data_IF_763397305218
#
_entry.id   IF_763397305218
#
_cell.length_a   1.000
_cell.length_b   1.000
_cell.length_c   1.000
_cell.angle_alpha   90.00
_cell.angle_beta   90.00
_cell.angle_gamma   90.00
#
_symmetry.space_group_name_H-M   'P 1'
#
loop_
_entity.id
_entity.type
_entity.pdbx_description
1 polymer ?
#
# COMPACT_ATOMS: atom_id res chain seq x y z
N UNK A 1 -14.13 18.45 11.51
CA UNK A 1 -13.72 19.01 12.58
C UNK A 1 -13.35 20.67 12.71
N UNK A 2 -14.24 21.64 12.92
CA UNK A 2 -13.79 22.86 12.50
C UNK A 2 -12.42 23.72 13.18
N UNK A 3 -10.92 24.01 12.67
CA UNK A 3 -10.26 24.42 13.43
C UNK A 3 -10.46 26.20 13.36
N UNK A 4 -9.70 26.33 14.35
CA UNK A 4 -9.64 27.81 14.95
C UNK A 4 -8.91 28.22 13.75
N UNK A 5 -9.29 29.62 12.69
CA UNK A 5 -8.75 30.45 11.77
C UNK A 5 -7.97 31.03 12.25
N UNK A 6 -6.57 30.68 13.78
CA UNK A 6 -5.62 31.64 13.89
C UNK A 6 -4.38 30.36 13.80
N UNK A 7 -4.72 28.99 13.50
CA UNK A 7 -3.87 27.70 13.61
C UNK A 7 -3.70 27.48 12.12
N UNK A 8 -2.24 27.14 11.84
CA UNK A 8 -2.14 26.42 10.96
C UNK A 8 -2.39 24.45 11.07
N UNK A 9 -3.28 24.29 9.63
CA UNK A 9 -3.67 23.25 10.02
C UNK A 9 -3.16 21.93 9.14
N UNK A 10 -2.13 20.98 8.75
CA UNK A 10 -1.27 20.19 7.89
C UNK A 10 -1.52 18.99 8.40
N UNK A 11 -1.35 17.61 6.81
CA UNK A 11 -1.44 16.49 7.24
C UNK A 11 -0.15 16.15 6.79
N UNK A 12 0.76 14.70 7.49
CA UNK A 12 1.99 14.12 6.87
C UNK A 12 1.60 13.12 7.06
N UNK A 13 1.09 12.57 5.95
CA UNK A 13 0.67 10.66 6.11
C UNK A 13 1.58 9.52 5.64
N UNK A 14 2.62 9.18 6.23
CA UNK A 14 3.57 8.24 5.66
C UNK A 14 2.46 7.03 5.26
N UNK A 15 2.84 6.38 4.12
CA UNK A 15 2.29 4.96 3.21
C UNK A 15 2.53 3.68 3.91
N UNK A 16 2.10 3.72 5.26
CA UNK A 16 2.76 2.47 5.68
C UNK A 16 2.38 2.41 6.35
N UNK A 17 2.25 1.34 7.54
CA UNK A 17 2.07 1.08 9.10
C UNK A 17 3.22 1.65 9.81
N UNK A 18 2.58 1.94 10.88
CA UNK A 18 2.93 2.84 12.27
C UNK A 18 4.51 2.34 12.41
N UNK A 19 4.60 0.30 12.80
CA UNK A 19 5.81 0.25 13.26
C UNK A 19 6.79 0.15 12.12
N UNK A 20 5.99 -0.13 10.78
CA UNK A 20 7.23 -0.05 9.35
C UNK A 20 7.82 1.11 9.04
N UNK A 21 7.28 2.12 9.88
CA UNK A 21 7.35 3.84 9.81
C UNK A 21 8.66 3.76 10.90
N UNK A 22 8.43 3.63 11.60
CA UNK A 22 9.80 3.20 12.98
C UNK A 22 10.94 2.47 12.80
N UNK A 23 10.44 1.41 12.22
CA UNK A 23 11.62 0.36 11.46
C UNK A 23 12.45 0.65 10.02
N UNK A 24 11.67 1.31 9.30
CA UNK A 24 12.76 1.89 8.47
C UNK A 24 13.59 3.05 8.71
N UNK A 25 12.86 4.09 9.72
CA UNK A 25 13.53 5.39 10.27
C UNK A 25 14.57 4.48 10.72
N UNK A 26 14.98 3.89 11.76
CA UNK A 26 15.84 3.26 12.39
C UNK A 26 17.18 2.43 11.42
N UNK A 27 16.78 1.77 10.27
CA UNK A 27 17.63 1.53 9.20
C UNK A 27 18.32 2.42 8.41
N UNK A 28 17.95 3.16 8.77
CA UNK A 28 18.27 4.83 7.73
C UNK A 28 17.67 4.67 6.42
N UNK A 29 16.43 4.68 6.55
CA UNK A 29 15.58 4.31 5.40
C UNK A 29 14.33 4.89 6.01
N UNK A 30 13.20 5.47 4.74
CA UNK A 30 12.46 5.94 4.97
C UNK A 30 10.82 5.24 4.59
N UNK A 31 9.32 5.82 4.92
CA UNK A 31 8.42 5.50 4.13
C UNK A 31 7.92 6.54 3.57
N UNK A 32 7.41 6.33 2.35
CA UNK A 32 7.23 7.88 1.52
C UNK A 32 5.92 8.39 2.07
N UNK A 33 5.75 9.49 2.11
CA UNK A 33 5.09 10.63 2.91
C UNK A 33 3.64 11.76 1.69
N UNK A 34 3.17 11.53 2.76
CA UNK A 34 1.83 12.84 1.71
C UNK A 34 1.87 13.63 2.40
N UNK A 35 1.69 14.87 1.42
CA UNK A 35 1.37 16.08 3.11
C UNK A 35 0.70 17.45 1.86
N UNK A 36 -0.29 17.93 2.85
CA UNK A 36 -1.07 18.41 2.74
C UNK A 36 -1.53 19.90 3.78
N UNK A 37 -2.15 21.11 2.89
CA UNK A 37 -2.46 22.06 3.81
C UNK A 37 -3.72 22.50 3.62
N UNK A 38 -4.72 22.29 4.65
CA UNK A 38 -5.46 22.79 4.55
C UNK A 38 -6.19 23.98 5.25
N UNK A 39 -5.18 24.60 5.65
CA UNK A 39 -5.25 26.19 6.29
C UNK A 39 -4.00 26.30 6.69
N UNK A 40 -3.51 27.99 6.51
CA UNK A 40 -2.36 28.29 6.66
C UNK A 40 -2.23 29.58 7.09
N UNK A 41 -2.35 29.73 8.24
CA UNK A 41 -2.75 31.10 9.23
C UNK A 41 -1.05 31.89 9.17
N UNK A 42 0.47 31.08 8.59
CA UNK A 42 1.14 31.91 9.28
C UNK A 42 2.15 32.09 8.06
N UNK A 43 1.51 31.64 7.26
CA UNK A 43 2.15 31.34 5.06
C UNK A 43 3.73 30.45 5.36
N UNK A 44 3.65 29.82 6.58
CA UNK A 44 4.95 28.90 6.51
C UNK A 44 4.17 27.10 6.73
N UNK A 45 2.91 26.78 6.49
CA UNK A 45 2.69 25.74 6.81
C UNK A 45 3.17 25.07 6.12
N UNK A 46 3.04 24.70 4.79
CA UNK A 46 3.48 23.82 3.85
C UNK A 46 5.18 23.45 4.28
N UNK A 47 5.56 24.60 4.32
CA UNK A 47 7.38 24.10 4.83
C UNK A 47 7.52 23.59 6.38
N UNK A 48 6.50 23.59 7.02
CA UNK A 48 6.38 23.33 8.51
C UNK A 48 5.92 21.50 8.19
N UNK A 49 5.23 21.70 7.36
CA UNK A 49 4.40 19.54 7.09
C UNK A 49 5.70 19.26 6.40
N UNK A 50 6.43 19.79 5.58
CA UNK A 50 7.70 19.29 4.92
C UNK A 50 8.80 19.06 5.59
N UNK A 51 8.74 19.81 6.78
CA UNK A 51 10.24 19.59 7.71
C UNK A 51 9.84 18.44 9.01
N UNK A 52 8.43 17.86 8.80
CA UNK A 52 7.84 17.38 9.59
C UNK A 52 8.36 16.21 9.28
N UNK A 53 7.48 15.64 7.72
CA UNK A 53 7.70 14.67 6.98
C UNK A 53 9.65 14.15 7.08
N UNK A 54 10.16 15.21 6.87
CA UNK A 54 11.78 15.00 6.90
C UNK A 54 11.82 14.68 8.38
N UNK A 55 11.20 15.25 9.93
CA UNK A 55 12.17 14.57 10.50
C UNK A 55 11.16 13.42 10.96
N UNK A 56 10.51 12.97 10.39
CA UNK A 56 10.27 11.40 10.57
C UNK A 56 10.89 10.50 9.69
N UNK A 57 11.44 10.96 8.84
CA UNK A 57 12.28 10.33 7.69
C UNK A 57 11.56 9.73 6.45
N UNK A 58 10.22 10.76 6.28
CA UNK A 58 9.68 10.47 4.80
C UNK A 58 10.33 11.12 3.73
N UNK A 59 11.03 12.08 3.82
CA UNK A 59 11.59 12.87 2.89
C UNK A 59 13.26 11.64 2.69
N UNK A 60 13.37 10.75 3.20
CA UNK A 60 14.18 9.83 2.39
C UNK A 60 13.96 8.83 1.80
N UNK A 61 12.57 8.56 1.67
CA UNK A 61 11.52 7.77 0.38
C UNK A 61 11.10 8.43 -0.69
N UNK A 62 10.57 10.33 -0.26
CA UNK A 62 9.75 10.82 -0.90
C UNK A 62 8.91 11.57 0.00
N UNK A 63 8.56 12.83 -0.67
CA UNK A 63 7.24 13.29 -0.10
C UNK A 63 6.64 14.31 -1.21
N UNK A 64 5.29 13.86 -1.53
CA UNK A 64 4.52 14.24 -2.32
C UNK A 64 2.98 15.33 -1.86
N UNK A 65 3.05 16.13 -2.25
CA UNK A 65 2.27 17.43 -1.72
C UNK A 65 0.75 16.95 -2.49
N UNK A 66 -0.23 16.71 -1.66
CA UNK A 66 -2.02 16.52 -2.28
C UNK A 66 -3.03 17.66 -1.47
N UNK A 67 -3.79 17.11 -1.16
CA UNK A 67 -5.12 17.73 -0.23
C UNK A 67 -5.72 16.94 0.60
N UNK A 68 -6.18 17.08 1.76
CA UNK A 68 -7.08 16.58 2.83
C UNK A 68 -7.72 15.47 1.91
N UNK A 69 -8.80 16.33 0.52
CA UNK A 69 -9.45 15.34 0.15
C UNK A 69 -9.11 14.36 -0.72
N UNK A 70 -8.30 14.63 -1.23
CA UNK A 70 -7.70 13.38 -2.34
C UNK A 70 -6.76 12.48 -1.33
N UNK A 71 -6.33 13.14 0.00
CA UNK A 71 -5.74 11.28 0.85
C UNK A 71 -6.83 11.28 1.24
N UNK A 72 -7.39 11.97 1.59
CA UNK A 72 -9.04 10.41 2.79
C UNK A 72 -9.89 10.04 1.70
N UNK A 73 -9.75 10.39 0.20
CA UNK A 73 -10.21 9.17 0.00
C UNK A 73 -9.49 8.04 -0.48
N UNK A 74 -8.29 8.56 -1.21
CA UNK A 74 -7.22 7.33 -1.73
C UNK A 74 -6.66 6.28 -0.74
N UNK A 75 -6.76 6.75 0.75
CA UNK A 75 -6.31 5.65 1.48
C UNK A 75 -7.45 5.29 2.02
N UNK A 76 -8.79 5.33 2.16
CA UNK A 76 -9.72 4.75 2.50
C UNK A 76 -10.27 3.82 1.35
N UNK A 77 -9.98 4.16 0.01
CA UNK A 77 -10.21 3.12 -0.98
C UNK A 77 -9.23 2.03 -0.54
N UNK A 78 -7.34 2.88 -0.94
CA UNK A 78 -6.34 1.46 -0.93
C UNK A 78 -6.52 0.84 0.63
N UNK A 79 -7.12 0.75 1.74
CA UNK A 79 -6.91 -0.12 2.56
C UNK A 79 -8.06 -0.91 2.38
N UNK A 80 -9.23 -0.40 1.90
CA UNK A 80 -10.62 -0.79 1.35
C UNK A 80 -10.83 -2.28 0.73
N UNK A 81 -10.38 -1.62 -0.45
CA UNK A 81 -10.12 -2.23 -2.22
C UNK A 81 -9.00 -3.03 -2.35
N UNK A 82 -7.94 -2.92 -1.11
CA UNK A 82 -6.82 -3.42 -2.07
C UNK A 82 -5.87 -3.95 -0.75
N UNK A 83 -5.63 -2.87 0.10
CA UNK A 83 -4.14 -3.05 0.91
C UNK A 83 -4.75 -4.12 2.18
N UNK A 84 -5.57 -3.92 2.68
CA UNK A 84 -6.23 -4.87 3.86
C UNK A 84 -7.41 -5.64 3.10
N UNK A 85 -8.38 -4.92 2.75
CA UNK A 85 -9.68 -5.86 2.46
C UNK A 85 -9.55 -6.89 1.26
N UNK A 86 -9.38 -6.48 0.30
CA UNK A 86 -9.17 -6.88 -0.97
C UNK A 86 -8.24 -8.24 -1.18
N UNK A 87 -7.13 -7.78 -0.15
CA UNK A 87 -5.95 -8.93 -0.14
C UNK A 87 -5.94 -9.82 0.78
N UNK A 88 -6.71 -9.64 1.85
CA UNK A 88 -7.12 -10.68 2.86
C UNK A 88 -8.14 -11.65 2.62
N UNK A 89 -9.10 -10.84 1.99
CA UNK A 89 -10.37 -12.08 1.18
C UNK A 89 -9.75 -12.75 0.30
N UNK A 90 -8.91 -12.48 -0.66
CA UNK A 90 -8.21 -13.24 -1.77
C UNK A 90 -7.72 -14.41 -1.41
N UNK A 91 -6.83 -14.00 -0.61
CA UNK A 91 -6.27 -14.87 0.42
C UNK A 91 -7.12 -15.88 0.99
N UNK A 92 -7.85 -15.93 1.66
CA UNK A 92 -8.59 -16.82 2.63
C UNK A 92 -10.14 -17.49 1.35
N UNK A 93 -10.08 -16.94 0.13
CA UNK A 93 -10.69 -17.64 -0.74
C UNK A 93 -10.16 -18.17 -1.46
N UNK A 94 -8.85 -17.77 -1.76
CA UNK A 94 -8.11 -19.02 -2.55
C UNK A 94 -7.94 -20.50 -0.95
N UNK A 95 -7.11 -20.01 -0.17
CA UNK A 95 -7.01 -20.77 0.61
C UNK A 95 -8.21 -21.95 1.14
N UNK A 96 -9.73 -21.32 1.07
CA UNK A 96 -10.66 -22.19 1.15
C UNK A 96 -10.44 -22.96 0.27
N UNK A 97 -10.46 -22.43 -0.62
CA UNK A 97 -10.83 -23.33 -2.82
C UNK A 97 -10.36 -24.49 -2.01
N UNK A 98 -8.96 -24.12 -1.99
CA UNK A 98 -7.97 -25.61 -1.79
C UNK A 98 -8.05 -26.39 -1.05
N UNK A 99 -8.31 -26.13 0.18
CA UNK A 99 -8.90 -26.98 1.50
C UNK A 99 -9.90 -27.76 1.12
N UNK A 100 -11.25 -27.32 0.83
CA UNK A 100 -12.59 -27.70 -0.23
C UNK A 100 -12.07 -28.55 -0.78
N UNK A 101 -11.22 -28.68 -1.69
CA UNK A 101 -10.83 -29.44 -2.64
C UNK A 101 -10.34 -31.36 -2.33
N UNK A 102 -9.77 -30.62 -0.65
CA UNK A 102 -8.93 -31.79 -0.04
C UNK A 102 -7.60 -31.88 0.16
N UNK A 103 -6.96 -30.68 -0.77
CA UNK A 103 -5.40 -30.33 -0.20
C UNK A 103 -5.25 -30.21 1.11
N UNK A 104 -3.82 -30.27 1.60
CA UNK A 104 -3.46 -30.23 2.96
C UNK A 104 -3.74 -28.62 3.24
N UNK A 105 -4.39 -28.25 4.72
CA UNK A 105 -4.02 -26.69 4.70
C UNK A 105 -2.64 -26.39 4.68
N UNK A 106 -1.41 -26.92 5.66
CA UNK A 106 -0.05 -26.68 5.35
C UNK A 106 0.40 -25.99 3.94
N UNK A 107 0.01 -27.46 2.97
CA UNK A 107 0.54 -27.12 1.81
C UNK A 107 -0.72 -25.15 0.88
N UNK A 108 -1.87 -25.49 0.89
CA UNK A 108 -2.72 -24.51 0.56
C UNK A 108 -2.06 -23.18 0.89
N UNK A 109 -1.64 -22.80 2.46
CA UNK A 109 -1.29 -22.14 2.97
C UNK A 109 0.21 -21.69 2.59
N UNK A 110 1.14 -22.24 2.08
CA UNK A 110 2.49 -21.61 1.03
C UNK A 110 2.15 -21.36 -0.01
N UNK A 111 1.08 -22.02 -0.82
CA UNK A 111 0.23 -21.38 -2.23
C UNK A 111 -0.06 -20.16 -2.41
N UNK A 112 -0.72 -19.39 -1.07
CA UNK A 112 -1.54 -18.60 -1.23
C UNK A 112 -1.44 -17.36 -0.36
N UNK A 113 -0.30 -17.53 0.75
CA UNK A 113 -0.07 -16.79 1.40
C UNK A 113 1.42 -16.33 1.64
N UNK A 114 2.17 -17.58 1.92
CA UNK A 114 3.84 -17.44 1.97
C UNK A 114 4.53 -16.95 0.69
N UNK A 115 4.14 -17.68 -0.58
CA UNK A 115 4.48 -17.20 -1.61
C UNK A 115 3.76 -15.73 -2.59
N UNK A 116 3.24 -15.01 -1.81
CA UNK A 116 2.64 -13.68 -1.88
C UNK A 116 3.20 -13.13 -1.93
N UNK A 117 4.40 -12.99 -0.65
CA UNK A 117 5.24 -11.98 -0.11
C UNK A 117 6.29 -11.72 -1.15
N UNK A 118 6.81 -13.02 -2.20
CA UNK A 118 7.82 -12.86 -3.22
C UNK A 118 7.21 -12.14 -3.87
N UNK A 119 6.26 -12.29 -4.76
CA UNK A 119 5.49 -11.49 -6.21
C UNK A 119 5.49 -10.33 -5.43
N UNK A 120 4.65 -10.18 -3.95
CA UNK A 120 4.78 -8.58 -3.66
C UNK A 120 5.86 -7.79 -3.83
N UNK A 121 7.02 -8.68 -2.87
CA UNK A 121 8.69 -7.71 -3.49
C UNK A 121 9.09 -7.84 -4.41
N UNK A 122 8.48 -8.12 -5.78
CA UNK A 122 9.26 -8.42 -7.38
C UNK A 122 8.53 -6.99 -7.74
N UNK A 123 7.28 -6.90 -7.32
CA UNK A 123 6.36 -5.93 -8.08
C UNK A 123 6.93 -4.86 -7.37
N UNK A 124 7.33 -4.64 -6.07
CA UNK A 124 7.75 -3.40 -5.45
C UNK A 124 9.08 -3.32 -6.49
N UNK A 125 9.74 -3.77 -6.32
CA UNK A 125 11.00 -4.16 -6.94
C UNK A 125 11.44 -3.76 -8.36
N UNK A 126 10.19 -3.60 -9.17
CA UNK A 126 10.13 -3.64 -10.32
C UNK A 126 8.77 -3.33 -11.74
N UNK A 127 7.74 -3.42 -10.84
CA UNK A 127 6.68 -3.98 -11.48
C UNK A 127 6.65 -4.77 -11.57
N UNK A 128 5.14 -4.81 -12.31
CA UNK A 128 4.28 -6.08 -13.02
C UNK A 128 5.55 -6.75 -14.25
N UNK A 129 6.39 -5.74 -14.88
CA UNK A 129 7.35 -6.46 -16.07
C UNK A 129 8.73 -7.29 -14.86
N UNK A 130 9.12 -6.56 -14.05
CA UNK A 130 10.07 -7.53 -12.75
C UNK A 130 9.08 -8.86 -12.93
N UNK A 131 8.05 -8.57 -12.33
CA UNK A 131 7.66 -10.15 -11.54
C UNK A 131 7.68 -10.84 -12.60
N UNK A 132 6.98 -10.58 -14.44
CA UNK A 132 6.76 -11.61 -15.28
C UNK A 132 8.05 -12.02 -15.76
N UNK A 133 8.97 -11.60 -15.73
CA UNK A 133 10.70 -11.37 -16.12
C UNK A 133 11.33 -12.72 -15.22
N UNK A 134 10.40 -12.75 -14.08
CA UNK A 134 11.02 -13.55 -12.71
C UNK A 134 10.04 -15.22 -12.54
N UNK A 135 9.04 -14.86 -12.59
CA UNK A 135 8.17 -16.27 -13.15
C UNK A 135 8.20 -16.99 -14.43
N UNK A 136 8.09 -18.01 -14.02
CA UNK A 136 7.98 -19.19 -14.88
C UNK A 136 6.84 -18.93 -16.30
N UNK A 137 7.72 -19.13 -17.26
CA UNK A 137 6.19 -18.84 -18.70
C UNK A 137 5.02 -19.57 -18.49
N UNK A 138 4.83 -20.72 -17.89
CA UNK A 138 3.64 -21.25 -17.33
C UNK A 138 2.91 -20.29 -16.26
N UNK A 139 3.50 -19.63 -15.35
CA UNK A 139 2.77 -18.68 -14.05
C UNK A 139 2.07 -17.42 -15.44
N UNK A 140 3.21 -16.99 -16.24
CA UNK A 140 2.83 -15.65 -16.57
C UNK A 140 1.97 -16.10 -17.36
N UNK A 141 1.93 -17.15 -18.10
CA UNK A 141 0.52 -17.18 -18.67
C UNK A 141 -0.95 -17.89 -18.05
N UNK A 142 -0.61 -18.50 -16.61
CA UNK A 142 -1.40 -18.56 -16.03
C UNK A 142 -1.85 -17.26 -15.50
N UNK A 143 -1.07 -15.98 -15.16
CA UNK A 143 -1.58 -15.38 -14.45
C UNK A 143 -2.46 -14.40 -15.83
N UNK A 144 -1.91 -13.91 -16.64
CA UNK A 144 -3.00 -13.92 -17.72
C UNK A 144 -3.79 -13.90 -18.62
N UNK A 145 -4.45 -15.35 -17.99
CA UNK A 145 -5.37 -16.30 -18.97
C UNK A 145 -6.57 -16.25 -17.66
N UNK A 146 -6.20 -15.94 -16.27
CA UNK A 146 -7.15 -16.73 -14.89
C UNK A 146 -6.81 -15.59 -14.14
N UNK A 147 -6.26 -14.35 -13.68
CA UNK A 147 -6.45 -13.66 -13.52
C UNK A 147 -7.85 -12.55 -13.85
N UNK A 148 -7.85 -12.20 -14.96
CA UNK A 148 -9.03 -11.57 -15.49
C UNK A 148 -10.43 -12.56 -15.46
N UNK A 149 -10.29 -13.20 -14.74
CA UNK A 149 -11.47 -14.86 -14.55
C UNK A 149 -11.51 -13.97 -13.10
N UNK A 150 -10.77 -14.09 -12.39
CA UNK A 150 -10.53 -13.84 -10.82
C UNK A 150 -11.26 -12.52 -10.10
N UNK A 151 -10.53 -11.46 -11.01
CA UNK A 151 -10.87 -10.12 -10.99
C UNK A 151 -11.49 -9.45 -12.26
N UNK A 152 -12.38 -9.84 -12.66
CA UNK A 152 -13.27 -9.52 -13.77
C UNK A 152 -13.90 -7.90 -13.58
N UNK A 153 -14.77 -7.49 -14.56
CA UNK A 153 -15.29 -6.03 -14.33
C UNK A 153 -16.12 -6.14 -13.22
N UNK A 154 -16.93 -6.49 -12.79
CA UNK A 154 -17.57 -7.09 -11.55
C UNK A 154 -17.18 -6.56 -10.13
N UNK A 155 -15.55 -6.85 -10.54
CA UNK A 155 -14.67 -5.96 -8.95
C UNK A 155 -14.27 -4.52 -9.33
N UNK A 156 -15.05 -3.84 -10.44
CA UNK A 156 -14.57 -2.67 -10.92
C UNK A 156 -15.20 -1.64 -10.67
#
# INVERSE_FOLDING_TARGET
>A
IDPRADLNTVLIAPKGPGDLVRRQYEEGHGVPCLVAVHQDATGEALSLALAYASGIGGARAGVIETTFAEETETDLFGEQAVLCGGATELIVAGFETLVDAGYQPEVAYYEVMHELKLIVDLLHEGGLRKMHEFISDTAAYGDMVSGPRVVDKSAR
#
